data_IF_411488798874
#
_entry.id   IF_411488798874
#
_cell.length_a   1.000
_cell.length_b   1.000
_cell.length_c   1.000
_cell.angle_alpha   90.00
_cell.angle_beta   90.00
_cell.angle_gamma   90.00
#
_symmetry.space_group_name_H-M   'P 1'
#
loop_
_entity.id
_entity.type
_entity.pdbx_description
1 polymer ?
#
# COMPACT_ATOMS: atom_id res chain seq x y z
N UNK A 1 -54.61 -15.50 -29.92
CA UNK A 1 -53.97 -16.60 -29.38
C UNK A 1 -52.33 -15.80 -29.10
N UNK A 2 -52.07 -15.21 -28.85
CA UNK A 2 -50.96 -14.23 -28.18
C UNK A 2 -51.06 -13.68 -26.88
N UNK A 3 -51.03 -14.17 -25.75
CA UNK A 3 -51.13 -13.69 -24.55
C UNK A 3 -49.62 -15.09 -23.40
N UNK A 4 -48.84 -14.48 -23.00
CA UNK A 4 -48.20 -15.47 -22.01
C UNK A 4 -46.69 -15.14 -22.46
N UNK A 5 -46.07 -14.82 -23.16
CA UNK A 5 -44.61 -14.66 -23.25
C UNK A 5 -44.13 -13.87 -22.18
N UNK A 6 -44.92 -12.33 -21.76
CA UNK A 6 -44.15 -11.48 -20.80
C UNK A 6 -43.80 -11.53 -19.44
N UNK A 7 -44.30 -13.09 -19.22
CA UNK A 7 -44.25 -12.91 -17.60
C UNK A 7 -42.91 -13.95 -17.61
N UNK A 8 -42.35 -14.78 -18.57
CA UNK A 8 -41.09 -15.56 -18.54
C UNK A 8 -39.90 -14.52 -18.54
N UNK A 9 -40.23 -13.52 -19.35
CA UNK A 9 -38.63 -12.81 -19.52
C UNK A 9 -38.34 -11.62 -18.60
N UNK A 10 -39.36 -11.67 -17.74
CA UNK A 10 -38.84 -10.45 -16.13
C UNK A 10 -38.45 -11.94 -15.26
N UNK A 11 -38.75 -12.90 -15.18
CA UNK A 11 -38.00 -14.12 -14.06
C UNK A 11 -36.80 -14.05 -14.65
N UNK A 12 -36.64 -14.33 -15.55
CA UNK A 12 -35.03 -14.43 -15.99
C UNK A 12 -33.59 -13.25 -16.03
N UNK A 13 -34.84 -12.10 -15.93
CA UNK A 13 -33.86 -10.83 -15.55
C UNK A 13 -33.10 -10.60 -14.22
N UNK A 14 -33.89 -11.26 -13.37
CA UNK A 14 -33.38 -11.01 -12.02
C UNK A 14 -32.62 -12.54 -11.59
N UNK A 15 -32.13 -13.30 -12.50
CA UNK A 15 -30.73 -14.43 -12.08
C UNK A 15 -29.48 -13.50 -12.33
N UNK A 16 -29.42 -12.19 -12.65
CA UNK A 16 -27.96 -12.01 -13.56
C UNK A 16 -27.43 -11.03 -11.83
N UNK A 17 -27.94 -10.81 -10.63
CA UNK A 17 -27.15 -10.07 -9.74
C UNK A 17 -26.88 -10.23 -8.69
N UNK A 18 -25.43 -10.29 -9.09
CA UNK A 18 -24.01 -9.99 -7.91
C UNK A 18 -23.83 -10.70 -7.06
N UNK A 19 -22.80 -11.74 -7.05
CA UNK A 19 -22.27 -12.75 -6.91
C UNK A 19 -20.81 -12.66 -5.73
N UNK A 20 -20.28 -11.30 -5.88
CA UNK A 20 -18.81 -11.19 -5.52
C UNK A 20 -18.83 -9.38 -5.68
N UNK A 21 -18.19 -8.93 -4.56
CA UNK A 21 -17.85 -7.68 -4.31
C UNK A 21 -16.70 -7.33 -4.22
N UNK A 22 -16.01 -6.64 -5.14
CA UNK A 22 -14.48 -6.19 -4.91
C UNK A 22 -14.49 -4.60 -4.04
N UNK A 23 -13.95 -4.46 -2.98
CA UNK A 23 -13.78 -3.36 -2.24
C UNK A 23 -12.21 -3.18 -2.36
N UNK A 24 -11.99 -1.79 -3.00
CA UNK A 24 -11.09 -1.55 -3.37
C UNK A 24 -10.16 -0.12 -2.10
N UNK A 25 -9.13 0.26 -2.13
CA UNK A 25 -8.49 1.51 -1.05
C UNK A 25 -7.40 1.72 -2.32
N UNK A 26 -7.26 2.88 -2.34
CA UNK A 26 -6.42 4.02 -3.60
C UNK A 26 -5.52 4.26 -2.64
N UNK A 27 -4.10 4.28 -3.26
CA UNK A 27 -2.81 4.58 -2.22
C UNK A 27 -2.97 6.39 -2.49
N UNK A 28 -3.03 7.27 -1.22
CA UNK A 28 -2.91 8.43 -1.47
C UNK A 28 -1.60 9.21 -0.92
N UNK A 29 -0.47 8.45 -0.80
CA UNK A 29 0.95 8.65 -0.81
C UNK A 29 1.74 9.51 -1.52
N UNK A 30 2.45 10.27 -1.66
CA UNK A 30 3.40 11.41 -2.22
C UNK A 30 3.51 10.75 -3.36
N UNK A 31 4.00 9.20 -3.45
CA UNK A 31 4.53 8.80 -5.03
C UNK A 31 3.63 8.87 -5.57
N UNK A 32 2.26 8.67 -5.37
CA UNK A 32 0.87 8.33 -6.48
C UNK A 32 0.69 9.73 -6.50
N UNK A 33 0.46 11.21 -5.69
CA UNK A 33 0.26 12.19 -5.78
C UNK A 33 1.24 12.48 -6.94
N UNK A 34 2.30 12.33 -7.03
CA UNK A 34 3.88 12.98 -7.98
C UNK A 34 2.99 12.30 -9.10
N UNK A 35 2.95 11.02 -9.22
CA UNK A 35 2.79 10.63 -10.77
C UNK A 35 1.04 11.25 -11.02
N UNK A 36 0.54 11.77 -10.39
CA UNK A 36 -1.12 11.83 -10.73
C UNK A 36 -1.71 10.78 -11.01
N UNK A 37 -1.63 9.20 -9.92
CA UNK A 37 -2.21 8.13 -10.23
C UNK A 37 -3.63 8.06 -10.20
N UNK A 38 -4.06 8.05 -11.16
CA UNK A 38 -5.72 7.34 -11.08
C UNK A 38 -5.75 6.04 -10.73
N UNK A 39 -6.84 5.72 -9.82
CA UNK A 39 -6.51 3.96 -8.90
C UNK A 39 -8.20 4.14 -8.81
N UNK A 40 -9.04 3.35 -9.18
CA UNK A 40 -9.94 3.10 -9.43
C UNK A 40 -10.36 1.76 -10.05
N UNK A 41 -12.03 1.36 -9.32
CA UNK A 41 -12.87 -0.14 -10.21
C UNK A 41 -13.62 0.82 -11.12
N UNK A 42 -13.65 -0.14 -12.21
CA UNK A 42 -14.47 0.21 -13.26
C UNK A 42 -16.12 0.28 -12.71
N UNK A 43 -17.19 0.56 -13.56
CA UNK A 43 -18.68 0.71 -12.64
C UNK A 43 -18.67 -0.95 -12.47
N UNK A 44 -18.84 -2.21 -12.78
CA UNK A 44 -19.10 -3.58 -12.67
C UNK A 44 -18.29 -3.81 -11.54
N UNK A 45 -16.99 -3.56 -11.07
CA UNK A 45 -16.24 -3.27 -9.63
C UNK A 45 -15.07 -4.98 -10.08
N UNK A 46 -15.42 -5.27 -11.38
CA UNK A 46 -14.43 -6.34 -12.10
C UNK A 46 -13.10 -6.18 -12.70
N UNK A 47 -12.93 -4.72 -12.59
CA UNK A 47 -11.75 -4.38 -12.96
C UNK A 47 -10.75 -3.42 -12.31
N UNK A 48 -9.92 -3.47 -12.16
CA UNK A 48 -9.36 -2.36 -11.63
C UNK A 48 -8.38 -1.65 -13.04
N UNK A 49 -9.01 -0.05 -12.89
CA UNK A 49 -8.61 1.26 -13.84
C UNK A 49 -7.20 1.44 -13.14
N UNK A 50 -6.02 1.51 -13.77
CA UNK A 50 -4.53 2.41 -13.60
C UNK A 50 -4.30 3.56 -14.81
N UNK A 51 -4.20 4.54 -14.22
CA UNK A 51 -3.63 6.00 -15.36
C UNK A 51 -3.14 7.03 -14.94
N UNK A 52 -2.16 6.77 -15.34
CA UNK A 52 -1.41 8.47 -15.20
C UNK A 52 -1.30 9.71 -16.35
N UNK A 53 -0.59 10.68 -16.57
CA UNK A 53 -0.60 11.56 -17.09
C UNK A 53 0.34 11.28 -17.95
N UNK A 54 1.86 11.47 -17.66
CA UNK A 54 3.10 11.05 -18.47
C UNK A 54 3.96 9.36 -17.91
N UNK A 55 3.67 9.28 -17.00
CA UNK A 55 4.88 7.91 -16.88
C UNK A 55 4.42 6.64 -16.70
N UNK A 56 4.66 6.20 -17.54
CA UNK A 56 4.21 4.27 -17.92
C UNK A 56 4.19 3.70 -16.52
N UNK A 57 3.35 3.23 -16.62
CA UNK A 57 2.84 1.86 -15.72
C UNK A 57 3.68 0.77 -16.38
N UNK A 58 4.82 0.07 -15.84
CA UNK A 58 5.47 -0.75 -16.53
C UNK A 58 5.12 -2.34 -16.35
N UNK A 59 4.58 -2.32 -15.04
CA UNK A 59 4.32 -3.79 -14.45
C UNK A 59 3.12 -3.37 -13.19
N UNK A 60 2.16 -4.30 -12.96
CA UNK A 60 1.06 -4.09 -11.78
C UNK A 60 1.23 -5.57 -11.52
N UNK A 61 1.96 -5.88 -10.02
CA UNK A 61 1.40 -7.27 -9.08
C UNK A 61 0.21 -7.84 -8.23
N UNK A 62 -0.60 -8.90 -8.34
CA UNK A 62 -1.79 -8.97 -7.54
C UNK A 62 -1.12 -9.88 -7.00
N UNK A 63 -1.02 -9.55 -5.51
CA UNK A 63 -0.58 -10.85 -4.31
C UNK A 63 -1.15 -11.06 -3.17
N UNK A 64 -1.60 -12.07 -2.28
CA UNK A 64 -1.39 -12.67 -1.60
C UNK A 64 -1.21 -13.73 -0.21
N UNK A 65 -0.96 -14.09 -0.07
CA UNK A 65 -0.44 -15.27 0.71
C UNK A 65 -0.01 -16.56 0.24
N UNK A 66 -1.00 -17.01 -1.15
CA UNK A 66 -0.76 -17.98 -1.61
C UNK A 66 -0.84 -18.10 -2.96
N UNK A 67 -1.13 -16.50 -3.67
CA UNK A 67 -0.83 -16.29 -4.60
C UNK A 67 -0.17 -14.87 -5.16
N UNK A 68 0.63 -15.13 -6.46
CA UNK A 68 0.88 -13.82 -7.17
C UNK A 68 0.89 -13.95 -8.80
N UNK A 69 0.33 -12.86 -9.47
CA UNK A 69 0.17 -12.40 -10.86
C UNK A 69 0.57 -11.31 -11.21
N UNK A 70 1.60 -11.35 -11.85
CA UNK A 70 2.37 -9.95 -12.98
C UNK A 70 1.81 -9.48 -13.83
N UNK A 71 1.67 -8.31 -14.23
CA UNK A 71 0.76 -8.21 -15.32
C UNK A 71 1.86 -7.05 -15.91
N UNK A 72 2.16 -7.39 -16.76
CA UNK A 72 3.26 -6.20 -17.97
C UNK A 72 2.42 -5.04 -18.63
N UNK A 73 2.33 -4.37 -18.42
CA UNK A 73 1.18 -2.78 -18.68
C UNK A 73 2.08 -2.04 -20.05
N UNK A 74 3.29 -1.47 -19.30
CA UNK A 74 4.23 -1.29 -20.48
C UNK A 74 3.60 0.35 -21.21
N UNK A 75 2.54 0.75 -20.29
CA UNK A 75 1.34 2.19 -20.84
C UNK A 75 1.38 3.10 -19.70
N UNK A 76 0.98 4.25 -20.06
CA UNK A 76 0.17 5.19 -19.12
C UNK A 76 -1.33 4.92 -18.52
N UNK A 77 -1.90 4.37 -19.09
CA UNK A 77 -3.00 3.25 -18.77
C UNK A 77 -3.13 1.67 -18.60
N UNK A 78 -3.95 1.20 -17.84
CA UNK A 78 -4.29 -0.33 -18.03
C UNK A 78 -5.23 -0.47 -16.71
N UNK A 79 -5.95 -1.56 -17.67
CA UNK A 79 -6.79 -2.04 -16.91
C UNK A 79 -6.49 -3.36 -17.01
N UNK A 80 -6.85 -3.84 -15.27
CA UNK A 80 -6.52 -5.43 -15.06
C UNK A 80 -7.89 -6.03 -14.84
N UNK A 81 -8.32 -7.51 -15.24
CA UNK A 81 -9.12 -8.01 -14.40
C UNK A 81 -9.41 -8.86 -13.18
N UNK A 82 -10.01 -8.73 -12.62
CA UNK A 82 -10.16 -8.84 -11.01
C UNK A 82 -11.58 -10.47 -10.72
N UNK A 83 -11.72 -11.19 -11.98
CA UNK A 83 -13.31 -11.47 -11.76
C UNK A 83 -12.65 -13.48 -11.45
N UNK A 84 -11.25 -13.44 -12.26
CA UNK A 84 -10.40 -15.15 -11.69
C UNK A 84 -10.25 -14.92 -10.13
N UNK A 85 -9.62 -13.65 -9.72
CA UNK A 85 -9.40 -13.91 -7.97
C UNK A 85 -10.15 -14.85 -7.20
N UNK A 86 -9.91 -15.21 -6.33
CA UNK A 86 -10.64 -16.06 -5.14
C UNK A 86 -11.01 -14.55 -4.20
N UNK A 87 -11.76 -15.48 -3.73
CA UNK A 87 -12.70 -14.57 -2.38
C UNK A 87 -10.75 -14.22 -1.20
N UNK A 88 -10.92 -12.90 -0.85
CA UNK A 88 -9.44 -12.60 0.36
C UNK A 88 -9.58 -11.27 0.09
N UNK A 89 -8.40 -10.71 0.30
CA UNK A 89 -7.50 -9.64 0.37
C UNK A 89 -6.28 -9.64 -0.30
N UNK A 90 -5.85 -8.77 -1.35
CA UNK A 90 -4.82 -8.54 -2.09
C UNK A 90 -4.21 -6.96 -1.52
N UNK A 91 -2.82 -7.74 -1.80
CA UNK A 91 -1.68 -6.82 -2.18
C UNK A 91 -1.80 -6.13 -3.81
N UNK A 92 -2.06 -4.59 -3.97
CA UNK A 92 -1.69 -4.60 -5.35
C UNK A 92 -0.24 -3.54 -5.78
N UNK A 93 0.21 -3.89 -6.65
CA UNK A 93 1.55 -2.82 -6.45
C UNK A 93 1.55 -2.41 -8.20
N UNK A 94 1.52 -1.11 -8.05
CA UNK A 94 2.21 -0.84 -9.42
C UNK A 94 3.27 0.20 -9.61
N UNK A 95 4.26 -0.50 -10.60
CA UNK A 95 5.67 0.07 -10.56
C UNK A 95 5.70 1.42 -11.84
N UNK A 96 5.63 2.85 -11.56
CA UNK A 96 5.66 3.58 -12.28
C UNK A 96 7.29 4.26 -12.34
N UNK A 97 7.69 4.01 -13.10
CA UNK A 97 9.18 4.86 -13.27
C UNK A 97 10.27 4.36 -12.84
N UNK A 98 10.72 4.47 -11.17
CA UNK A 98 11.43 3.99 -10.10
C UNK A 98 10.52 3.07 -8.92
N UNK A 99 9.67 3.73 -8.93
CA UNK A 99 8.22 3.92 -7.69
C UNK A 99 7.17 2.56 -7.95
N UNK A 100 7.41 1.88 -6.59
CA UNK A 100 5.94 1.19 -6.21
C UNK A 100 4.59 1.84 -5.56
N UNK A 101 3.47 1.45 -6.30
CA UNK A 101 2.31 2.14 -5.58
C UNK A 101 1.54 1.07 -5.13
N UNK A 102 1.63 0.89 -3.95
CA UNK A 102 0.33 -0.18 -2.78
C UNK A 102 -0.68 0.09 -2.11
N UNK A 103 -1.69 -0.46 -3.25
CA UNK A 103 -2.97 -0.36 -2.98
C UNK A 103 -3.21 -1.99 -2.32
N UNK A 104 -4.70 -1.72 -1.88
CA UNK A 104 -5.69 -2.93 -1.46
C UNK A 104 -6.81 -3.23 -2.08
N UNK A 105 -6.60 -4.19 -2.20
CA UNK A 105 -8.18 -4.92 -2.52
C UNK A 105 -8.46 -6.04 -2.01
N UNK A 106 -10.08 -5.77 -1.15
CA UNK A 106 -10.54 -7.51 -1.02
C UNK A 106 -11.82 -7.43 -1.68
N UNK A 107 -12.05 -9.06 -2.15
CA UNK A 107 -12.70 -9.72 -2.79
C UNK A 107 -13.69 -9.89 -1.59
N UNK A 108 -14.98 -10.18 -1.49
CA UNK A 108 -15.79 -10.73 -0.25
C UNK A 108 -17.44 -11.65 -1.63
N UNK A 109 -17.58 -12.48 -0.68
CA UNK A 109 -18.84 -13.09 -1.00
C UNK A 109 -20.20 -12.62 -0.68
N UNK A 110 -20.60 -11.74 -1.43
CA UNK A 110 -22.15 -11.34 -0.93
C UNK A 110 -23.07 -12.13 -0.93
N UNK A 111 -23.35 -13.34 -1.08
CA UNK A 111 -24.13 -14.18 -1.04
C UNK A 111 -24.23 -15.03 0.03
N UNK A 112 -22.91 -15.19 0.71
CA UNK A 112 -22.36 -16.02 2.79
C UNK A 112 -22.31 -14.87 3.06
N UNK A 113 -22.37 -13.79 3.04
CA UNK A 113 -22.46 -12.54 4.48
C UNK A 113 -24.03 -11.63 4.29
N UNK A 114 -24.85 -12.58 5.17
CA UNK A 114 -26.28 -12.53 4.70
C UNK A 114 -26.73 -10.73 5.35
N UNK A 115 -27.56 -10.47 4.84
CA UNK A 115 -27.67 -9.27 4.62
C UNK A 115 -28.03 -8.24 6.29
N UNK A 116 -27.18 -7.92 6.33
CA UNK A 116 -27.24 -6.78 7.60
C UNK A 116 -27.22 -5.87 7.35
N UNK A 117 -28.48 -4.92 6.64
CA UNK A 117 -28.46 -3.41 6.43
C UNK A 117 -28.75 -2.86 7.43
N UNK A 118 -28.14 -2.72 8.36
CA UNK A 118 -28.39 -1.40 9.95
C UNK A 118 -28.48 -0.26 8.55
N UNK A 119 -29.33 0.72 8.08
CA UNK A 119 -29.07 2.58 7.29
C UNK A 119 -28.45 3.03 8.47
N UNK A 120 -27.56 4.06 8.50
CA UNK A 120 -27.03 4.78 9.20
C UNK A 120 -26.94 6.20 7.70
N UNK A 121 -27.59 6.97 7.94
CA UNK A 121 -27.92 8.03 7.53
C UNK A 121 -27.06 8.92 8.32
N UNK A 122 -26.09 9.82 7.53
CA UNK A 122 -25.51 10.92 8.24
C UNK A 122 -25.53 11.76 7.02
N UNK A 123 -25.91 12.78 6.70
CA UNK A 123 -25.79 14.27 5.94
C UNK A 123 -24.82 14.92 6.77
N UNK A 124 -24.15 15.40 6.15
CA UNK A 124 -23.13 16.03 7.23
C UNK A 124 -22.10 16.67 5.75
N UNK A 125 -22.04 17.96 5.46
CA UNK A 125 -22.01 18.78 4.83
C UNK A 125 -20.65 19.55 6.46
N UNK A 126 -19.35 19.10 5.63
CA UNK A 126 -18.10 19.92 6.49
C UNK A 126 -16.88 20.32 5.25
N UNK A 127 -17.32 21.72 4.54
CA UNK A 127 -15.90 21.83 3.91
C UNK A 127 -14.64 21.95 4.12
N UNK A 128 -13.64 22.09 3.99
CA UNK A 128 -12.24 21.91 4.90
C UNK A 128 -11.29 22.59 3.74
N UNK A 129 -11.34 23.77 3.64
CA UNK A 129 -10.27 24.63 2.86
C UNK A 129 -9.22 24.13 3.57
N UNK A 130 -8.11 24.34 2.91
CA UNK A 130 -6.41 23.88 3.16
C UNK A 130 -6.27 24.73 2.17
N UNK A 131 -5.66 26.13 2.95
CA UNK A 131 -4.39 27.09 2.36
C UNK A 131 -3.25 26.18 1.89
N UNK A 132 -2.59 26.35 0.25
CA UNK A 132 -1.26 25.86 0.08
C UNK A 132 -0.54 27.14 0.75
N UNK A 133 0.60 26.66 1.71
CA UNK A 133 1.16 27.06 1.07
C UNK A 133 2.78 26.00 0.32
N UNK A 134 2.99 26.16 -0.94
CA UNK A 134 3.85 25.55 -1.74
C UNK A 134 5.62 25.83 -0.52
N UNK A 135 6.08 24.16 -0.60
CA UNK A 135 7.38 24.91 -0.12
C UNK A 135 8.80 23.80 -1.38
N UNK A 136 9.44 24.47 -2.09
CA UNK A 136 10.61 24.07 -2.75
C UNK A 136 10.71 23.20 -2.73
N UNK A 137 10.75 22.09 -3.89
CA UNK A 137 11.66 21.18 -3.96
C UNK A 137 13.38 20.97 -4.09
N UNK A 138 13.69 21.26 -3.05
CA UNK A 138 15.04 20.82 -2.99
C UNK A 138 15.27 19.46 -3.55
N UNK A 139 15.94 19.45 -4.35
CA UNK A 139 16.92 18.68 -5.13
C UNK A 139 18.65 18.80 -4.58
N UNK A 140 18.72 17.60 -3.45
CA UNK A 140 19.97 17.62 -2.44
C UNK A 140 20.43 16.31 -3.09
N UNK A 141 22.18 16.62 -2.82
CA UNK A 141 22.67 15.58 -3.78
C UNK A 141 23.51 14.34 -3.17
N UNK A 142 23.43 13.32 -3.67
CA UNK A 142 23.73 11.75 -3.73
C UNK A 142 25.59 12.31 -3.21
N UNK A 143 25.81 12.74 -1.59
CA UNK A 143 27.06 12.25 -1.04
C UNK A 143 27.21 12.40 0.61
N UNK A 144 27.11 10.61 0.83
CA UNK A 144 27.38 10.87 2.49
C UNK A 144 26.72 9.50 2.96
N UNK A 145 27.50 8.55 3.58
CA UNK A 145 28.93 8.16 4.00
C UNK A 145 28.57 6.51 4.54
N UNK A 146 29.97 6.04 4.01
CA UNK A 146 29.83 4.14 4.36
C UNK A 146 28.62 3.62 4.13
N UNK A 147 28.40 2.82 3.05
CA UNK A 147 27.66 2.35 2.20
C UNK A 147 26.92 1.18 3.14
N UNK A 148 25.72 1.04 4.04
CA UNK A 148 24.72 0.14 3.90
C UNK A 148 25.02 -0.09 2.71
N UNK A 149 24.62 -1.48 2.20
CA UNK A 149 24.02 -1.84 1.33
C UNK A 149 23.02 -2.31 0.88
N UNK A 150 22.33 -2.11 0.01
CA UNK A 150 20.60 -3.09 0.11
C UNK A 150 20.84 -3.05 -1.17
N UNK A 151 19.75 -4.26 -1.77
CA UNK A 151 19.50 -5.09 -2.35
C UNK A 151 18.81 -4.30 -3.09
N UNK A 152 18.32 -3.71 -4.51
CA UNK A 152 17.65 -3.70 -5.29
C UNK A 152 16.19 -3.92 -5.52
N UNK A 153 16.73 -5.61 -5.68
CA UNK A 153 15.09 -6.75 -5.46
C UNK A 153 14.84 -6.82 -4.31
N UNK A 154 15.12 -6.52 -3.17
CA UNK A 154 14.71 -6.75 -2.01
C UNK A 154 14.12 -5.19 -0.81
N UNK A 155 12.84 -6.14 -0.29
CA UNK A 155 12.44 -5.27 0.54
C UNK A 155 12.89 -4.94 2.05
N UNK A 156 12.47 -4.18 2.49
CA UNK A 156 12.65 -4.25 4.08
C UNK A 156 11.60 -3.59 5.20
N UNK A 157 11.51 -4.21 6.08
CA UNK A 157 10.82 -3.43 6.93
C UNK A 157 11.00 -2.37 7.75
N UNK A 158 11.11 -1.07 7.55
CA UNK A 158 10.84 0.00 8.32
C UNK A 158 10.05 0.30 9.66
N UNK A 159 10.44 0.58 10.65
CA UNK A 159 10.03 0.50 12.27
C UNK A 159 10.36 2.47 12.55
N UNK A 160 9.58 3.22 12.33
CA UNK A 160 10.36 4.76 12.70
C UNK A 160 9.15 4.77 13.92
N UNK A 161 9.82 5.57 14.82
CA UNK A 161 9.45 6.30 16.09
C UNK A 161 10.02 7.46 16.08
N UNK A 162 8.64 8.53 16.24
CA UNK A 162 8.79 9.91 16.49
C UNK A 162 8.56 9.71 17.92
N UNK A 163 9.47 10.95 18.36
CA UNK A 163 9.32 11.25 20.05
C UNK A 163 9.64 13.09 19.42
N UNK A 164 8.22 13.38 20.10
CA UNK A 164 8.63 15.12 19.78
C UNK A 164 8.40 15.75 21.06
N UNK A 165 8.49 15.09 22.47
CA UNK A 165 8.63 15.50 23.83
C UNK A 165 6.85 15.61 24.10
N UNK A 166 6.16 15.70 23.47
CA UNK A 166 4.63 15.88 23.79
C UNK A 166 3.63 14.61 23.20
N UNK A 167 4.12 13.94 22.40
CA UNK A 167 3.51 12.89 21.44
C UNK A 167 4.80 11.73 20.97
N UNK A 168 4.58 10.52 21.33
CA UNK A 168 5.32 9.84 20.64
C UNK A 168 4.07 8.75 19.35
N UNK A 169 4.90 8.76 18.51
CA UNK A 169 4.16 7.62 17.19
C UNK A 169 4.75 6.61 16.60
N UNK A 170 4.88 5.34 16.20
CA UNK A 170 5.45 4.40 15.88
C UNK A 170 4.63 4.44 14.10
N UNK A 171 5.54 4.26 13.19
CA UNK A 171 5.14 4.05 12.32
C UNK A 171 5.89 2.63 11.55
N UNK A 172 5.33 1.84 11.33
CA UNK A 172 6.22 0.52 10.55
C UNK A 172 5.51 0.59 8.89
N UNK A 173 6.11 -0.09 7.86
CA UNK A 173 6.24 -0.45 6.98
C UNK A 173 7.07 -1.19 5.77
N UNK A 174 7.03 -1.68 4.97
CA UNK A 174 7.41 -2.44 4.11
C UNK A 174 8.18 -1.01 3.01
N UNK A 175 9.23 -1.13 2.74
CA UNK A 175 9.70 -0.22 1.80
C UNK A 175 11.10 -0.83 0.87
N UNK A 176 11.29 0.10 -0.12
CA UNK A 176 12.31 -0.15 -1.17
C UNK A 176 13.69 0.43 -0.65
N UNK A 177 14.67 0.11 -1.02
CA UNK A 177 16.07 0.75 -0.84
C UNK A 177 16.28 2.40 -1.48
N UNK A 178 15.70 2.57 -2.40
CA UNK A 178 15.45 4.04 -2.49
C UNK A 178 14.67 4.56 -1.23
N UNK A 179 13.99 4.22 -0.51
CA UNK A 179 13.33 5.03 0.24
C UNK A 179 13.72 5.07 1.81
N UNK A 180 14.09 3.81 1.91
CA UNK A 180 14.92 3.60 3.18
C UNK A 180 16.17 4.52 3.24
N UNK A 181 16.83 4.92 1.85
CA UNK A 181 17.72 5.56 1.67
C UNK A 181 17.32 7.35 2.21
N UNK A 182 16.08 7.56 1.87
CA UNK A 182 15.42 8.40 2.12
C UNK A 182 15.18 8.71 3.88
N UNK A 183 14.83 7.58 4.14
CA UNK A 183 14.66 7.59 5.76
C UNK A 183 15.54 7.60 6.52
N UNK A 184 16.68 7.04 5.86
CA UNK A 184 18.12 7.46 6.62
C UNK A 184 18.42 8.56 7.07
N UNK A 185 18.64 9.84 5.76
CA UNK A 185 18.76 10.74 5.40
C UNK A 185 17.76 11.52 6.51
N UNK A 186 16.79 10.96 6.66
CA UNK A 186 16.04 12.14 6.90
C UNK A 186 16.08 11.73 8.83
N UNK A 187 16.13 10.44 9.03
CA UNK A 187 16.43 10.31 10.62
C UNK A 187 18.10 11.33 11.00
N UNK A 188 19.36 11.12 10.13
CA UNK A 188 20.54 11.87 10.35
C UNK A 188 20.48 12.66 10.78
N UNK A 189 19.20 14.01 9.85
CA UNK A 189 19.06 15.32 9.84
C UNK A 189 18.31 15.35 11.45
N UNK A 190 16.94 14.74 11.70
CA UNK A 190 15.77 14.81 12.92
C UNK A 190 16.91 14.56 13.83
N UNK A 191 17.96 13.76 14.08
CA UNK A 191 19.00 13.24 15.14
C UNK A 191 20.14 14.09 15.54
N UNK A 192 19.95 15.53 14.64
CA UNK A 192 20.86 16.32 14.73
C UNK A 192 19.82 17.93 15.33
N UNK A 193 18.78 17.82 15.69
CA UNK A 193 17.62 18.97 15.78
C UNK A 193 17.25 18.45 17.51
N UNK A 194 17.25 19.64 17.92
CA UNK A 194 16.55 19.43 18.94
C UNK A 194 14.91 18.88 19.91
N UNK A 195 14.52 19.22 18.75
CA UNK A 195 13.25 18.21 18.62
C UNK A 195 12.64 16.82 18.42
N UNK A 196 13.63 16.42 17.36
CA UNK A 196 13.80 14.79 16.91
C UNK A 196 14.89 14.53 17.59
N UNK A 197 16.03 14.55 18.26
CA UNK A 197 16.63 14.09 18.31
C UNK A 197 16.39 12.20 19.12
N UNK A 198 15.37 12.82 19.49
CA UNK A 198 14.89 10.66 20.44
C UNK A 198 13.79 10.14 19.39
N UNK A 199 14.20 10.99 17.57
CA UNK A 199 13.33 10.22 16.70
C UNK A 199 14.19 8.67 16.65
N UNK A 200 13.85 7.42 15.94
CA UNK A 200 14.62 6.15 15.91
C UNK A 200 14.34 6.14 14.58
N UNK A 201 14.85 5.19 13.87
CA UNK A 201 14.61 4.70 12.74
C UNK A 201 15.39 2.76 12.65
N UNK A 202 14.64 2.11 12.68
CA UNK A 202 15.15 0.40 12.30
C UNK A 202 14.62 -0.13 11.10
N UNK A 203 15.98 -0.77 10.75
CA UNK A 203 15.64 -1.68 9.26
C UNK A 203 16.02 -2.48 8.87
N UNK A 204 14.98 -3.36 9.05
CA UNK A 204 15.20 -4.89 9.08
C UNK A 204 14.88 -5.33 7.11
N UNK A 205 15.81 -6.15 7.12
CA UNK A 205 15.66 -6.92 5.38
C UNK A 205 14.92 -8.15 5.78
N UNK A 206 13.98 -8.17 4.64
CA UNK A 206 12.73 -9.06 4.54
C UNK A 206 12.95 -9.81 3.27
N UNK A 207 13.73 -11.41 3.34
CA UNK A 207 13.52 -12.33 2.77
C UNK A 207 12.20 -13.22 2.03
N UNK A 208 11.63 -13.35 2.93
CA UNK A 208 10.20 -13.93 2.75
C UNK A 208 8.71 -12.92 3.20
N UNK A 209 8.56 -12.30 2.25
CA UNK A 209 7.85 -11.06 2.02
C UNK A 209 5.93 -11.44 2.47
N UNK A 210 5.85 -12.52 2.00
CA UNK A 210 3.86 -12.81 2.37
C UNK A 210 3.71 -13.35 3.67
N UNK A 211 4.95 -14.27 4.41
CA UNK A 211 5.10 -14.67 5.31
C UNK A 211 5.22 -13.78 6.42
N UNK A 212 6.29 -12.94 6.33
CA UNK A 212 6.86 -11.62 7.01
C UNK A 212 5.10 -11.24 7.25
N UNK A 213 4.59 -10.85 6.19
CA UNK A 213 3.41 -9.28 6.48
C UNK A 213 2.21 -10.25 7.19
N UNK A 214 2.20 -11.55 6.88
CA UNK A 214 0.84 -12.55 7.90
C UNK A 214 1.06 -12.09 9.07
N UNK A 215 2.55 -12.57 9.41
CA UNK A 215 2.63 -12.47 10.89
C UNK A 215 2.83 -11.63 11.52
N UNK A 216 3.64 -10.15 10.45
CA UNK A 216 3.78 -9.19 11.10
C UNK A 216 1.91 -8.55 11.65
N UNK A 217 1.29 -8.63 10.82
CA UNK A 217 0.05 -7.95 11.04
C UNK A 217 -0.85 -8.91 12.03
N UNK A 218 -0.63 -10.08 12.07
CA UNK A 218 -1.08 -10.75 13.42
C UNK A 218 -1.07 -10.36 14.75
N UNK A 219 0.99 -10.28 14.92
CA UNK A 219 1.40 -9.73 15.79
C UNK A 219 2.35 -8.52 15.28
N UNK A 220 2.56 -7.42 15.73
CA UNK A 220 2.83 -6.18 15.48
C UNK A 220 3.98 -6.07 16.24
N UNK A 221 4.31 -6.89 16.65
CA UNK A 221 5.78 -7.06 17.53
C UNK A 221 6.57 -8.05 17.20
N UNK A 222 5.87 -8.84 15.40
CA UNK A 222 6.72 -9.80 15.44
C UNK A 222 8.36 -9.96 14.73
N UNK A 223 8.14 -8.48 14.27
CA UNK A 223 9.47 -8.26 13.60
C UNK A 223 10.48 -7.97 15.04
N UNK A 224 10.41 -7.84 16.53
CA UNK A 224 11.05 -8.37 17.45
C UNK A 224 11.27 -9.72 18.08
N UNK A 225 10.96 -10.80 17.09
CA UNK A 225 11.11 -12.02 17.32
C UNK A 225 12.43 -12.48 17.39
N UNK A 226 13.06 -12.97 18.27
CA UNK A 226 14.66 -13.46 18.51
C UNK A 226 15.44 -14.49 17.41
N UNK A 227 14.11 -15.40 16.86
CA UNK A 227 14.44 -16.25 15.53
C UNK A 227 13.58 -16.16 14.82
N UNK A 228 13.98 -15.84 13.33
CA UNK A 228 12.76 -15.70 12.32
C UNK A 228 13.74 -16.45 10.92
N UNK A 229 12.95 -16.97 9.98
CA UNK A 229 13.17 -17.40 8.61
C UNK A 229 12.52 -16.40 7.82
N UNK A 230 12.01 -15.36 8.18
CA UNK A 230 11.37 -14.64 7.22
C UNK A 230 11.75 -13.04 7.17
N UNK A 231 13.26 -12.50 8.09
CA UNK A 231 13.69 -11.74 7.65
C UNK A 231 14.69 -11.52 8.71
N UNK A 232 15.70 -10.93 8.54
CA UNK A 232 17.02 -11.32 9.78
C UNK A 232 16.52 -10.55 11.11
N UNK A 233 16.59 -10.76 12.20
CA UNK A 233 16.18 -10.53 14.05
C UNK A 233 17.06 -9.49 14.50
N UNK A 234 18.26 -8.90 13.42
CA UNK A 234 19.00 -7.89 13.98
C UNK A 234 19.02 -7.02 12.96
N UNK A 235 18.79 -5.76 13.29
CA UNK A 235 18.40 -4.79 11.78
C UNK A 235 19.71 -4.78 11.43
N UNK A 236 19.90 -4.04 10.10
CA UNK A 236 20.71 -3.78 9.29
C UNK A 236 20.94 -2.32 9.58
N UNK A 237 20.12 -1.38 10.19
CA UNK A 237 20.21 0.12 10.16
C UNK A 237 19.25 0.12 11.80
N UNK A 238 20.34 0.49 12.61
CA UNK A 238 19.76 0.91 13.88
C UNK A 238 20.59 2.25 14.74
N UNK A 239 19.31 3.43 14.10
CA UNK A 239 19.67 4.93 14.49
C UNK A 239 20.46 5.07 15.85
N UNK A 240 19.89 4.59 16.99
CA UNK A 240 19.92 4.50 18.08
C UNK A 240 21.90 3.78 18.62
N UNK A 241 21.90 2.76 18.10
CA UNK A 241 23.37 2.08 17.95
C UNK A 241 24.11 3.74 17.56
N UNK A 242 23.97 4.29 16.80
CA UNK A 242 24.76 5.89 16.03
C UNK A 242 24.73 6.59 17.22
N UNK A 243 23.93 6.80 18.05
CA UNK A 243 23.60 7.81 19.17
C UNK A 243 24.38 7.32 20.37
N UNK A 244 25.35 6.26 20.35
CA UNK A 244 26.06 5.95 21.51
C UNK A 244 27.70 5.93 21.50
N UNK A 245 27.92 6.74 20.00
CA UNK A 245 29.41 6.64 19.80
C UNK A 245 29.73 8.21 19.22
#
# INVERSE_FOLDING_TARGET
MIKNYNLLILIFSTLFSYGQSITFQQNTSAAAKKFKLVQKLNKTGDSLILATDNEKIKEVDILNADYLETIEINNSNGKINLRHLTIGNYVVQAKIGTHWIVMYLEKRDLKAEGIKTTDVNIEGNVGITISKNSMDSLSLPKEHSNKLHLDDNEMYWAVYESNTGFSSQRTMSLKFPEEIYDLIYRIELEMKSKVGKDNTLQVYEVFNKPNFMFKQLNNKNYYKSKSSEHFNVEPLYNSEEKKKT
#
